data_IF_127800986746
#
_entry.id   IF_127800986746
#
_cell.length_a   1.000
_cell.length_b   1.000
_cell.length_c   1.000
_cell.angle_alpha   90.00
_cell.angle_beta   90.00
_cell.angle_gamma   90.00
#
_symmetry.space_group_name_H-M   'P 1'
#
loop_
_entity.id
_entity.type
_entity.pdbx_description
1 polymer ?
#
# COMPACT_ATOMS: atom_id res chain seq x y z
N UNK A 1 -10.14 1.05 -27.56
CA UNK A 1 -10.45 0.00 -26.73
C UNK A 1 -10.25 -1.24 -27.50
N UNK A 2 -9.81 -1.53 -28.69
CA UNK A 2 -9.15 -2.92 -29.54
C UNK A 2 -7.90 -3.18 -29.34
N UNK A 3 -7.20 -1.91 -29.01
CA UNK A 3 -6.06 -1.41 -28.45
C UNK A 3 -5.43 -2.47 -26.81
N UNK A 4 -6.39 -1.85 -26.16
CA UNK A 4 -5.79 -2.19 -24.81
C UNK A 4 -5.99 -3.71 -24.98
N UNK A 5 -7.21 -4.07 -25.39
CA UNK A 5 -7.68 -6.07 -25.27
C UNK A 5 -6.24 -6.29 -25.79
N UNK A 6 -5.74 -6.04 -27.27
CA UNK A 6 -4.80 -6.68 -27.84
C UNK A 6 -3.63 -6.85 -27.08
N UNK A 7 -3.07 -5.63 -26.16
CA UNK A 7 -1.70 -5.70 -25.83
C UNK A 7 -1.40 -5.53 -24.22
N UNK A 8 -2.73 -5.74 -23.52
CA UNK A 8 -2.85 -5.70 -22.31
C UNK A 8 -1.86 -6.80 -21.51
N UNK A 9 -1.96 -7.96 -22.03
CA UNK A 9 -1.37 -9.31 -22.20
C UNK A 9 0.08 -9.17 -21.69
N UNK A 10 0.84 -8.38 -22.43
CA UNK A 10 2.28 -8.11 -22.58
C UNK A 10 2.67 -7.17 -21.63
N UNK A 11 2.06 -6.20 -20.76
CA UNK A 11 2.68 -5.76 -20.11
C UNK A 11 2.44 -6.27 -18.57
N UNK A 12 3.81 -5.90 -17.96
CA UNK A 12 3.62 -6.35 -16.63
C UNK A 12 2.80 -5.72 -15.31
N UNK A 13 2.36 -4.94 -15.66
CA UNK A 13 1.41 -4.28 -15.00
C UNK A 13 0.46 -2.90 -15.62
N UNK A 14 -0.63 -2.42 -15.58
CA UNK A 14 -1.64 -2.14 -16.30
C UNK A 14 -1.24 -0.69 -16.02
N UNK A 15 0.01 0.13 -14.87
CA UNK A 15 0.60 1.21 -15.22
C UNK A 15 1.44 0.90 -16.18
N UNK A 16 2.35 0.09 -16.30
CA UNK A 16 3.20 0.03 -17.08
C UNK A 16 2.80 0.00 -18.67
N UNK A 17 1.40 -0.45 -18.69
CA UNK A 17 0.30 -0.13 -19.91
C UNK A 17 0.36 1.12 -20.53
N UNK A 18 -0.57 2.07 -19.16
CA UNK A 18 -1.02 2.96 -19.72
C UNK A 18 0.17 4.10 -19.51
N UNK A 19 1.87 4.01 -18.81
CA UNK A 19 2.88 4.45 -19.53
C UNK A 19 3.14 4.37 -20.52
N UNK A 20 3.25 3.24 -21.04
CA UNK A 20 3.60 2.82 -22.69
C UNK A 20 2.76 3.84 -23.76
N UNK A 21 1.46 4.19 -23.50
CA UNK A 21 0.49 4.85 -24.24
C UNK A 21 0.26 6.17 -23.55
N UNK A 22 1.45 6.91 -22.70
CA UNK A 22 0.77 8.17 -22.17
C UNK A 22 0.57 9.48 -22.86
N UNK A 23 0.86 9.15 -24.21
CA UNK A 23 0.53 10.12 -25.55
C UNK A 23 -0.59 10.60 -26.08
N UNK A 24 -1.03 9.17 -25.75
CA UNK A 24 -2.66 9.21 -25.63
C UNK A 24 -3.49 9.62 -24.88
N UNK A 25 -4.33 10.66 -24.98
CA UNK A 25 -5.15 11.01 -23.83
C UNK A 25 -6.53 9.90 -23.37
N UNK A 26 -6.83 9.35 -24.71
CA UNK A 26 -7.77 8.73 -24.74
C UNK A 26 -7.51 7.16 -23.97
N UNK A 27 -6.59 6.54 -24.26
CA UNK A 27 -5.89 5.31 -23.91
C UNK A 27 -5.98 5.48 -22.42
N UNK A 28 -5.25 6.36 -21.80
CA UNK A 28 -4.50 6.90 -20.43
C UNK A 28 -6.09 6.74 -19.75
N UNK A 29 -7.01 7.73 -20.37
CA UNK A 29 -8.76 8.33 -19.69
C UNK A 29 -9.48 6.68 -19.35
N UNK A 30 -9.23 5.92 -20.54
CA UNK A 30 -10.38 4.39 -20.86
C UNK A 30 -9.44 3.69 -19.74
N UNK A 31 -8.10 3.99 -19.54
CA UNK A 31 -7.35 2.70 -18.66
C UNK A 31 -7.86 2.93 -17.58
N UNK A 32 -7.86 4.22 -17.13
CA UNK A 32 -8.09 4.78 -15.36
C UNK A 32 -9.32 4.41 -15.16
N UNK A 33 -10.71 4.76 -16.16
CA UNK A 33 -11.78 4.08 -15.90
C UNK A 33 -11.61 2.45 -15.79
N UNK A 34 -11.19 2.12 -16.49
CA UNK A 34 -10.76 -0.03 -16.36
C UNK A 34 -10.69 -0.05 -14.79
N UNK A 35 -9.39 0.21 -14.28
CA UNK A 35 -8.86 0.08 -13.17
C UNK A 35 -10.19 0.72 -12.13
N UNK A 36 -10.25 1.50 -12.57
CA UNK A 36 -11.88 2.30 -11.55
C UNK A 36 -13.33 0.97 -11.59
N UNK A 37 -13.62 1.22 -12.62
CA UNK A 37 -14.45 -0.48 -12.65
C UNK A 37 -13.91 -1.76 -12.46
N UNK A 38 -12.73 -2.42 -12.46
CA UNK A 38 -12.34 -3.80 -11.80
C UNK A 38 -11.86 -4.06 -10.72
N UNK A 39 -11.89 -2.65 -9.85
CA UNK A 39 -11.52 -2.34 -8.22
C UNK A 39 -12.30 -2.75 -7.70
N UNK A 40 -13.38 -1.84 -7.99
CA UNK A 40 -15.05 -1.77 -7.34
C UNK A 40 -15.52 -2.62 -7.41
N UNK A 41 -15.54 -3.49 -8.55
CA UNK A 41 -15.89 -5.21 -8.31
C UNK A 41 -15.18 -5.54 -7.67
N UNK A 42 -14.29 -5.89 -7.58
CA UNK A 42 -13.07 -6.79 -6.54
C UNK A 42 -13.20 -6.32 -5.31
N UNK A 43 -13.25 -5.19 -4.78
CA UNK A 43 -14.28 -4.56 -3.54
C UNK A 43 -15.26 -5.42 -3.23
N UNK A 44 -16.28 -5.44 -4.05
CA UNK A 44 -17.64 -5.66 -3.36
C UNK A 44 -17.78 -7.24 -3.35
N UNK A 45 -16.81 -8.35 -4.40
CA UNK A 45 -16.41 -9.36 -4.36
C UNK A 45 -15.61 -9.81 -3.25
N UNK A 46 -14.78 -9.03 -3.04
CA UNK A 46 -13.73 -9.45 -1.86
C UNK A 46 -14.24 -10.16 -0.61
N UNK A 47 -13.75 -10.48 0.03
CA UNK A 47 -13.88 -11.07 1.60
C UNK A 47 -14.19 -10.12 2.62
N UNK A 48 -14.22 -8.57 2.46
CA UNK A 48 -14.14 -7.16 2.95
C UNK A 48 -15.65 -6.62 2.43
N UNK A 49 -16.14 -7.17 1.33
CA UNK A 49 -17.37 -6.30 0.75
C UNK A 49 -18.46 -6.82 0.74
N UNK A 50 -18.36 -8.66 0.90
CA UNK A 50 -19.34 -9.39 1.59
C UNK A 50 -20.08 -9.02 2.72
N UNK A 51 -20.98 -8.43 3.01
CA UNK A 51 -21.88 -8.03 4.29
C UNK A 51 -22.26 -9.61 4.71
N UNK A 52 -21.52 -9.59 6.49
CA UNK A 52 -21.89 -10.90 6.75
C UNK A 52 -23.16 -11.09 7.06
N UNK A 53 -23.27 -13.11 7.15
CA UNK A 53 -24.56 -13.16 7.85
C UNK A 53 -24.56 -13.27 9.54
N UNK A 54 -23.52 -12.29 10.12
CA UNK A 54 -23.82 -11.75 10.96
C UNK A 54 -23.89 -10.33 11.33
N UNK A 55 -24.71 -9.58 10.42
CA UNK A 55 -25.21 -8.54 10.86
C UNK A 55 -24.01 -7.52 10.82
N UNK A 56 -22.60 -8.05 11.33
CA UNK A 56 -21.37 -6.77 10.80
C UNK A 56 -21.06 -6.37 9.57
N UNK A 57 -20.53 -5.50 9.33
CA UNK A 57 -20.08 -4.93 8.16
C UNK A 57 -18.59 -6.11 7.44
N UNK A 58 -18.31 -6.53 8.29
CA UNK A 58 -16.86 -7.40 8.15
C UNK A 58 -17.18 -8.90 8.56
N UNK A 59 -16.90 -9.79 8.09
CA UNK A 59 -17.10 -10.94 8.76
C UNK A 59 -15.55 -11.46 8.87
N UNK A 60 -15.13 -11.90 10.27
CA UNK A 60 -13.74 -11.56 10.91
C UNK A 60 -12.83 -13.32 10.69
N UNK A 61 -14.16 -14.11 10.71
CA UNK A 61 -13.80 -15.44 10.60
C UNK A 61 -13.04 -15.34 9.03
N UNK A 62 -13.86 -15.06 7.93
CA UNK A 62 -13.37 -14.67 6.62
C UNK A 62 -11.70 -14.49 6.54
N UNK A 63 -11.65 -13.20 6.85
CA UNK A 63 -9.80 -12.60 6.93
C UNK A 63 -9.21 -12.94 8.10
N UNK A 64 -9.35 -13.90 8.97
CA UNK A 64 -7.93 -13.95 10.05
C UNK A 64 -7.41 -14.48 9.18
N UNK A 65 -7.14 -15.60 8.43
CA UNK A 65 -5.82 -15.53 7.61
C UNK A 65 -4.75 -14.78 6.61
N UNK A 66 -5.46 -13.72 6.30
CA UNK A 66 -4.98 -12.99 5.40
C UNK A 66 -3.94 -12.00 6.33
N UNK A 67 -3.22 -11.10 5.52
CA UNK A 67 -2.26 -10.09 5.90
C UNK A 67 -2.31 -9.37 7.11
N UNK A 68 -3.77 -8.61 6.84
CA UNK A 68 -4.52 -7.74 7.24
C UNK A 68 -4.59 -7.72 9.09
N UNK A 69 -5.26 -9.16 8.64
CA UNK A 69 -5.38 -9.07 10.23
C UNK A 69 -4.11 -9.31 11.07
N UNK A 70 -2.75 -9.83 11.04
CA UNK A 70 -1.62 -9.46 12.07
C UNK A 70 -1.32 -7.98 11.81
N UNK A 71 -1.18 -7.89 11.11
CA UNK A 71 -0.96 -5.87 10.70
C UNK A 71 -1.28 -5.72 11.71
N UNK A 72 -2.97 -5.31 11.73
CA UNK A 72 -3.92 -4.61 12.54
C UNK A 72 -3.64 -4.72 14.06
N UNK A 73 -3.26 -6.36 14.28
CA UNK A 73 -3.13 -7.12 15.82
C UNK A 73 -1.82 -5.72 15.94
N UNK A 74 -0.90 -6.55 15.02
CA UNK A 74 0.78 -4.83 15.94
C UNK A 74 0.32 -3.64 15.79
N UNK A 75 -0.38 -2.91 14.97
CA UNK A 75 -0.75 -1.59 14.98
C UNK A 75 -1.47 -1.46 16.69
N UNK A 76 -2.56 -2.38 16.82
CA UNK A 76 -3.33 -1.75 17.73
C UNK A 76 -2.60 -2.53 19.48
N UNK A 77 -1.95 -2.89 19.27
CA UNK A 77 -0.98 -3.57 20.60
C UNK A 77 -0.16 -2.39 21.81
N UNK A 78 -0.80 -2.29 22.44
CA UNK A 78 -0.06 -1.55 24.11
C UNK A 78 -1.25 -0.12 23.50
N UNK A 79 -2.21 -0.22 22.47
CA UNK A 79 -2.91 1.08 22.56
C UNK A 79 -3.94 1.05 23.37
N UNK A 80 -4.19 1.88 24.35
CA UNK A 80 -5.52 1.85 25.16
C UNK A 80 -6.86 2.24 24.65
N UNK A 81 -7.80 2.55 25.59
CA UNK A 81 -9.26 2.94 24.53
C UNK A 81 -9.26 4.49 24.55
N UNK A 82 -8.79 4.76 25.65
CA UNK A 82 -8.42 6.28 25.83
C UNK A 82 -7.38 7.11 24.73
N UNK A 83 -6.02 6.25 24.41
CA UNK A 83 -5.42 6.52 23.61
C UNK A 83 -5.67 6.29 21.88
N UNK A 84 -7.41 5.77 21.55
CA UNK A 84 -7.18 5.63 20.47
C UNK A 84 -7.06 6.40 19.05
N UNK A 85 -6.86 7.44 19.41
CA UNK A 85 -6.68 8.51 18.49
C UNK A 85 -5.05 8.80 17.73
N UNK A 86 -4.28 8.06 18.88
CA UNK A 86 -2.91 7.67 18.47
C UNK A 86 -2.73 6.44 17.44
N UNK A 87 -3.72 5.78 17.13
CA UNK A 87 -3.49 4.44 16.39
C UNK A 87 -2.77 5.32 14.85
N UNK A 88 -1.77 4.50 14.08
CA UNK A 88 -1.08 4.86 13.04
C UNK A 88 0.25 6.18 13.23
N UNK A 89 0.53 7.00 14.19
CA UNK A 89 1.17 7.79 14.89
C UNK A 89 2.20 7.56 14.24
N UNK A 90 2.88 6.16 14.69
CA UNK A 90 4.60 5.80 14.53
C UNK A 90 4.35 4.94 12.75
N UNK A 91 4.11 5.04 11.71
CA UNK A 91 4.05 3.96 10.96
C UNK A 91 2.99 4.82 9.54
N UNK A 92 4.22 4.81 8.48
CA UNK A 92 3.90 5.43 7.25
C UNK A 92 3.61 4.38 6.12
N UNK A 93 2.20 4.34 5.91
CA UNK A 93 1.93 3.13 4.69
C UNK A 93 2.37 4.04 3.28
N UNK A 94 2.96 3.17 2.82
CA UNK A 94 3.12 3.63 1.07
C UNK A 94 2.63 2.29 0.43
N UNK A 95 1.17 2.88 -0.10
CA UNK A 95 0.40 1.97 -1.01
C UNK A 95 0.55 1.93 -2.31
N UNK A 96 1.11 1.31 -2.89
CA UNK A 96 0.58 1.29 -4.50
C UNK A 96 -0.18 0.74 -5.08
N UNK A 97 -1.11 0.35 -4.80
CA UNK A 97 -2.78 -0.43 -4.69
C UNK A 97 -3.19 0.71 -4.51
N UNK A 98 -4.50 0.41 -5.80
CA UNK A 98 -5.48 1.37 -5.94
C UNK A 98 -6.99 1.42 -5.18
N UNK A 99 -6.93 0.18 -4.58
CA UNK A 99 -7.92 -0.59 -3.12
C UNK A 99 -7.95 0.33 -1.95
N UNK A 100 -8.95 0.04 -1.47
CA UNK A 100 -9.55 0.88 -0.44
C UNK A 100 -9.59 -0.21 0.79
N UNK A 101 -8.73 -1.30 0.55
CA UNK A 101 -8.91 -2.70 1.21
C UNK A 101 -8.39 -1.76 3.20
N UNK A 102 -7.14 -1.46 3.21
CA UNK A 102 -6.63 -1.02 4.55
C UNK A 102 -7.00 -0.37 5.28
N UNK A 103 -7.81 0.87 5.01
CA UNK A 103 -8.43 2.03 4.93
C UNK A 103 -9.80 1.53 5.84
N UNK A 104 -10.27 0.46 4.83
CA UNK A 104 -11.55 -0.06 5.26
C UNK A 104 -11.62 -1.22 6.10
N UNK A 105 -10.69 -1.82 6.14
CA UNK A 105 -10.80 -2.88 7.59
C UNK A 105 -10.11 -2.14 8.49
N UNK A 106 -9.48 -0.90 8.49
CA UNK A 106 -9.13 -0.55 9.98
C UNK A 106 -10.19 0.62 10.26
N UNK A 107 -10.72 1.12 9.33
CA UNK A 107 -12.17 1.32 10.28
C UNK A 107 -12.88 0.26 10.79
N UNK A 108 -13.38 -0.23 10.43
CA UNK A 108 -14.42 -1.66 10.74
C UNK A 108 -13.27 -2.18 11.90
N UNK A 109 -11.96 -2.57 12.03
CA UNK A 109 -11.98 -2.79 13.39
C UNK A 109 -11.41 -2.23 14.24
N UNK A 110 -10.93 -0.53 13.82
CA UNK A 110 -10.96 -0.01 15.11
C UNK A 110 -12.04 0.59 15.92
N UNK A 111 -13.78 0.29 14.87
CA UNK A 111 -15.02 0.27 15.73
C UNK A 111 -15.31 -0.99 16.52
N UNK A 112 -14.99 -2.16 16.20
CA UNK A 112 -15.31 -3.01 17.18
C UNK A 112 -14.19 -3.54 18.40
N UNK A 113 -12.82 -2.76 18.13
CA UNK A 113 -11.85 -2.86 18.72
C UNK A 113 -12.21 -2.19 20.27
N UNK A 114 -12.26 -0.78 19.75
CA UNK A 114 -12.43 0.03 20.67
C UNK A 114 -13.77 0.80 21.62
N UNK A 115 -13.72 0.58 22.47
CA UNK A 115 -15.09 1.00 23.50
C UNK A 115 -15.20 2.10 23.16
N UNK A 116 -16.65 2.47 22.40
CA UNK A 116 -17.22 3.91 22.14
C UNK A 116 -16.77 4.82 21.13
N UNK A 117 -16.52 3.97 20.29
CA UNK A 117 -15.78 4.65 19.07
C UNK A 117 -16.59 3.99 17.99
N UNK A 118 -17.48 5.18 17.25
CA UNK A 118 -18.48 4.86 16.52
C UNK A 118 -17.81 4.90 14.68
N UNK A 119 -18.27 4.75 13.99
CA UNK A 119 -17.90 4.51 12.77
C UNK A 119 -17.24 5.94 12.20
N UNK A 120 -17.82 7.28 12.34
CA UNK A 120 -16.96 8.22 11.44
C UNK A 120 -15.91 8.72 12.21
N UNK A 121 -16.12 8.40 13.81
CA UNK A 121 -14.77 8.57 14.66
C UNK A 121 -13.22 7.52 14.45
N UNK A 122 -13.86 6.95 13.60
CA UNK A 122 -12.65 5.63 13.38
C UNK A 122 -12.32 5.93 12.07
N UNK A 123 -13.25 6.45 11.22
CA UNK A 123 -12.99 6.59 9.78
C UNK A 123 -11.76 7.96 9.42
N UNK A 124 -12.03 8.86 10.77
CA UNK A 124 -11.31 9.99 10.91
C UNK A 124 -10.12 9.57 11.16
N UNK A 125 -10.08 8.96 12.75
CA UNK A 125 -8.56 8.30 12.56
C UNK A 125 -7.67 7.88 11.50
N UNK A 126 -8.46 6.95 10.69
CA UNK A 126 -7.43 6.10 9.66
C UNK A 126 -7.43 7.23 8.58
N UNK A 127 -8.12 8.01 8.48
CA UNK A 127 -8.11 9.65 7.68
C UNK A 127 -6.41 10.58 7.96
N UNK A 128 -6.74 10.30 9.40
CA UNK A 128 -5.53 11.15 9.96
C UNK A 128 -3.91 10.31 10.23
N UNK A 129 -4.25 8.95 9.75
CA UNK A 129 -3.34 8.06 9.48
C UNK A 129 -1.93 8.39 8.00
N UNK A 130 -0.76 8.79 8.05
CA UNK A 130 0.22 8.84 7.00
C UNK A 130 -0.31 7.19 5.91
N UNK A 131 -0.83 7.85 5.14
CA UNK A 131 -1.68 6.36 4.25
C UNK A 131 -1.13 7.08 3.02
N UNK A 132 -0.12 6.95 2.23
CA UNK A 132 0.46 7.26 0.88
C UNK A 132 0.00 6.62 -0.13
N UNK A 133 -1.00 7.37 -1.18
CA UNK A 133 -0.79 6.61 -2.14
C UNK A 133 -0.28 7.18 -3.64
N UNK A 134 1.03 6.59 -4.37
CA UNK A 134 1.62 7.03 -5.28
C UNK A 134 0.70 7.11 -6.92
N UNK A 135 0.15 6.00 -6.68
CA UNK A 135 -1.14 6.03 -8.10
C UNK A 135 -2.16 6.47 -7.65
N UNK A 136 -2.44 7.37 -6.44
CA UNK A 136 -4.02 7.78 -5.66
C UNK A 136 -4.30 6.41 -5.87
N UNK A 137 -5.85 6.58 -5.76
CA UNK A 137 -7.13 5.32 -5.08
C UNK A 137 -7.72 5.15 -5.74
N UNK A 138 -9.04 4.15 -5.55
CA UNK A 138 -10.52 4.66 -5.60
C UNK A 138 -11.54 6.10 -5.35
N UNK A 139 -10.44 6.55 -4.16
CA UNK A 139 -11.05 7.87 -3.50
C UNK A 139 -11.93 7.40 -2.27
N UNK A 140 -12.00 8.63 -1.55
CA UNK A 140 -12.36 8.19 0.02
C UNK A 140 -13.94 7.96 0.07
N UNK A 141 -13.93 7.04 0.84
CA UNK A 141 -14.65 6.24 1.62
C UNK A 141 -16.11 6.63 1.84
N UNK A 142 -16.23 8.02 2.56
CA UNK A 142 -17.57 8.79 2.38
C UNK A 142 -17.93 8.90 1.24
N UNK A 143 -17.24 9.69 0.28
CA UNK A 143 -17.79 9.66 -1.01
C UNK A 143 -18.26 8.91 -1.96
N UNK A 144 -17.21 7.62 -1.88
CA UNK A 144 -17.62 5.93 -2.51
C UNK A 144 -17.25 5.13 -1.40
N UNK A 145 -18.45 4.33 -1.05
CA UNK A 145 -18.48 3.53 0.15
C UNK A 145 -17.33 2.32 -0.40
N UNK A 146 -16.75 1.49 0.43
CA UNK A 146 -16.67 0.01 -0.13
C UNK A 146 -17.50 -0.66 -0.60
N UNK A 147 -17.42 -1.16 -1.95
CA UNK A 147 -17.62 -2.54 -2.41
C UNK A 147 -19.28 -1.80 -3.13
N UNK A 148 -19.18 -0.48 -3.66
CA UNK A 148 -20.77 -0.06 -3.85
C UNK A 148 -20.50 -0.35 -5.07
N UNK A 149 -22.07 -0.35 -5.61
CA UNK A 149 -22.48 -0.25 -7.14
C UNK A 149 -21.34 0.59 -7.94
N UNK A 150 -20.93 -0.02 -9.11
CA UNK A 150 -20.04 0.82 -9.90
C UNK A 150 -20.75 1.19 -11.39
N UNK A 151 -21.71 2.35 -10.77
CA UNK A 151 -22.55 3.60 -11.48
C UNK A 151 -21.61 4.39 -12.05
N UNK A 152 -21.81 4.92 -13.97
CA UNK A 152 -21.07 5.32 -14.57
C UNK A 152 -20.44 6.89 -13.78
N UNK A 153 -21.51 7.22 -13.46
CA UNK A 153 -20.85 9.00 -12.59
C UNK A 153 -20.26 8.50 -11.81
N UNK A 154 -20.26 7.64 -10.42
CA UNK A 154 -19.07 6.94 -9.71
C UNK A 154 -17.93 6.63 -9.83
N UNK A 155 -18.24 5.90 -10.92
CA UNK A 155 -16.83 5.46 -11.89
C UNK A 155 -16.01 6.46 -12.18
N UNK A 156 -16.41 7.60 -13.16
CA UNK A 156 -16.11 8.91 -13.71
C UNK A 156 -15.13 9.45 -12.50
N UNK A 157 -15.73 9.61 -11.47
CA UNK A 157 -14.92 10.91 -9.59
C UNK A 157 -14.02 9.48 -9.79
N UNK A 158 -14.18 8.06 -9.50
CA UNK A 158 -12.94 7.19 -8.75
C UNK A 158 -11.60 7.41 -10.04
N UNK A 159 -12.16 7.45 -11.64
CA UNK A 159 -11.07 7.42 -12.47
C UNK A 159 -9.90 8.56 -12.17
N UNK A 160 -11.20 9.77 -11.63
CA UNK A 160 -10.15 11.25 -11.94
C UNK A 160 -9.26 11.17 -10.56
N UNK A 161 -9.47 10.16 -9.52
CA UNK A 161 -8.63 9.86 -8.16
C UNK A 161 -7.24 9.25 -8.27
N UNK A 162 -7.35 8.31 -9.68
CA UNK A 162 -6.35 7.51 -10.33
C UNK A 162 -5.48 8.65 -10.72
N UNK A 163 -3.67 8.38 -10.35
CA UNK A 163 -2.78 9.15 -10.74
C UNK A 163 -1.96 7.93 -11.63
N UNK A 164 -1.44 8.10 -12.40
CA UNK A 164 -0.51 7.48 -13.60
C UNK A 164 1.08 7.61 -12.67
N UNK A 165 1.33 7.21 -13.62
CA UNK A 165 3.17 7.78 -12.23
C UNK A 165 4.10 8.14 -13.29
N UNK A 166 3.52 8.87 -14.47
CA UNK A 166 4.10 9.57 -15.01
C UNK A 166 3.24 11.54 -14.15
N UNK A 167 2.34 11.16 -13.84
CA UNK A 167 1.47 12.10 -13.07
C UNK A 167 2.33 12.13 -11.79
N UNK A 168 2.24 10.97 -10.97
CA UNK A 168 2.63 11.09 -9.80
C UNK A 168 3.85 11.57 -9.28
N UNK A 169 5.53 11.53 -10.75
CA UNK A 169 6.62 11.69 -10.16
C UNK A 169 7.24 13.55 -10.34
N UNK A 170 5.73 13.87 -10.33
CA UNK A 170 5.76 15.63 -10.77
C UNK A 170 4.70 16.07 -9.23
N UNK A 171 4.64 15.31 -8.60
CA UNK A 171 3.88 15.49 -7.30
C UNK A 171 5.00 16.08 -6.08
N UNK A 172 4.03 17.03 -5.02
CA UNK A 172 4.28 17.14 -3.67
C UNK A 172 4.54 15.56 -3.18
N UNK A 173 4.09 14.24 -3.31
CA UNK A 173 4.19 13.41 -2.78
C UNK A 173 4.99 12.91 -2.80
N UNK A 174 6.08 12.90 -3.74
CA UNK A 174 7.34 12.86 -4.04
C UNK A 174 8.30 12.70 -2.99
N UNK A 175 7.78 14.29 -2.46
CA UNK A 175 8.83 14.38 -1.37
C UNK A 175 8.45 14.43 -0.04
N UNK A 176 6.95 13.60 0.21
CA UNK A 176 6.99 13.20 1.86
C UNK A 176 7.24 11.79 1.27
N UNK A 177 7.10 11.04 0.40
CA UNK A 177 8.01 9.36 0.19
C UNK A 177 9.40 9.32 0.90
N UNK A 178 9.78 10.39 -0.03
CA UNK A 178 11.28 10.42 0.21
C UNK A 178 11.58 10.78 1.90
N UNK A 179 10.69 11.82 2.35
CA UNK A 179 11.23 11.97 3.67
C UNK A 179 10.50 10.81 4.48
N UNK A 180 9.72 10.33 4.55
CA UNK A 180 9.12 9.09 4.75
C UNK A 180 10.39 7.83 4.89
N UNK A 181 11.03 7.34 3.60
CA UNK A 181 11.95 6.41 3.52
C UNK A 181 13.31 6.62 4.63
N UNK A 182 13.56 8.32 4.00
CA UNK A 182 14.83 9.00 4.57
C UNK A 182 14.43 8.73 6.23
N UNK A 183 13.84 8.92 6.70
CA UNK A 183 13.73 8.76 8.45
C UNK A 183 13.26 7.31 9.21
N UNK A 184 13.07 6.78 8.11
CA UNK A 184 12.40 5.46 8.96
C UNK A 184 13.51 4.88 9.59
N UNK A 185 13.44 4.12 10.49
CA UNK A 185 14.13 3.38 11.42
C UNK A 185 14.09 1.72 10.88
N UNK A 186 13.19 1.44 10.26
CA UNK A 186 12.72 0.47 10.02
C UNK A 186 11.60 0.66 8.72
N UNK A 187 12.24 -0.32 7.71
CA UNK A 187 11.54 -0.20 6.17
C UNK A 187 11.26 -1.67 6.19
N UNK A 188 9.40 -1.97 5.87
CA UNK A 188 8.74 -3.13 5.37
C UNK A 188 7.94 -3.07 4.15
N UNK A 189 9.22 -4.13 3.51
CA UNK A 189 8.40 -4.31 1.78
C UNK A 189 7.46 -5.60 1.86
N UNK A 190 6.22 -5.56 1.65
CA UNK A 190 5.29 -6.84 2.22
C UNK A 190 4.42 -6.92 0.35
N UNK A 191 4.58 -7.66 0.21
CA UNK A 191 4.06 -7.79 -1.23
C UNK A 191 4.76 -7.48 -2.70
N UNK A 192 5.67 -6.92 -2.43
CA UNK A 192 6.23 -5.92 -3.77
C UNK A 192 7.14 -6.88 -4.50
N UNK A 193 7.15 -6.11 -5.66
CA UNK A 193 7.45 -7.08 -6.35
C UNK A 193 8.41 -6.18 -7.02
N UNK A 194 9.16 -5.45 -6.45
CA UNK A 194 10.55 -4.88 -6.83
C UNK A 194 10.47 -3.89 -7.85
N UNK A 195 9.72 -3.48 -8.52
CA UNK A 195 9.49 -2.81 -10.41
C UNK A 195 10.27 -1.59 -9.77
N UNK A 196 10.83 -1.38 -11.32
CA UNK A 196 11.61 -0.13 -11.56
C UNK A 196 10.87 1.11 -11.23
N UNK A 197 9.69 1.08 -11.71
CA UNK A 197 9.09 2.57 -11.26
C UNK A 197 8.61 2.80 -9.84
N UNK A 198 8.72 2.14 -9.20
CA UNK A 198 7.95 1.96 -7.83
C UNK A 198 9.22 2.54 -6.81
N UNK A 199 10.40 1.64 -7.32
CA UNK A 199 11.42 1.44 -7.07
C UNK A 199 12.18 3.10 -7.09
N UNK A 200 11.88 3.82 -7.99
CA UNK A 200 11.67 5.10 -8.76
C UNK A 200 11.72 6.56 -7.71
N UNK A 201 10.23 6.12 -7.47
CA UNK A 201 9.30 6.68 -6.15
C UNK A 201 10.02 6.90 -5.06
N UNK A 202 10.14 5.49 -4.36
CA UNK A 202 11.35 5.44 -3.07
C UNK A 202 12.40 5.62 -3.31
N UNK A 203 13.31 6.10 -4.27
CA UNK A 203 14.91 6.53 -4.07
C UNK A 203 14.76 8.10 -3.60
N UNK A 204 15.62 8.42 -2.81
CA UNK A 204 15.85 9.36 -2.24
C UNK A 204 16.86 10.45 -3.13
N UNK A 205 16.28 11.23 -3.87
CA UNK A 205 17.09 12.18 -4.64
C UNK A 205 17.92 13.27 -4.25
N UNK A 206 17.68 13.70 -2.76
CA UNK A 206 18.56 14.44 -2.44
C UNK A 206 19.70 14.07 -1.11
N UNK A 207 20.65 14.67 -0.95
CA UNK A 207 21.86 14.28 -0.11
C UNK A 207 21.25 14.04 1.08
N UNK A 208 21.29 12.90 1.66
CA UNK A 208 20.82 12.18 3.45
C UNK A 208 21.48 13.05 4.19
N UNK A 209 21.58 13.49 4.98
CA UNK A 209 22.53 14.31 6.01
C UNK A 209 23.13 12.92 6.36
N UNK A 210 24.97 13.62 6.87
CA UNK A 210 25.70 12.35 6.84
C UNK A 210 25.50 11.50 8.14
N UNK A 211 24.79 12.53 8.87
CA UNK A 211 24.56 11.86 10.66
C UNK A 211 23.10 11.02 10.44
N UNK A 212 23.23 10.00 9.50
CA UNK A 212 21.80 9.29 10.14
C UNK A 212 22.34 7.66 9.78
N UNK A 213 21.66 6.77 11.07
CA UNK A 213 21.31 6.15 10.94
C UNK A 213 20.98 4.39 10.47
N UNK A 214 21.49 3.51 11.17
CA UNK A 214 20.83 2.42 10.46
C UNK A 214 19.49 1.85 10.38
N UNK A 215 19.41 1.56 9.16
CA UNK A 215 18.14 1.44 8.88
C UNK A 215 17.79 -0.06 8.81
N UNK A 216 17.11 -1.11 9.66
CA UNK A 216 16.53 -2.45 9.68
C UNK A 216 15.25 -2.34 8.41
N UNK A 217 15.92 -3.28 7.78
CA UNK A 217 14.76 -3.61 6.23
C UNK A 217 14.50 -5.05 6.08
N UNK A 218 12.97 -5.55 5.75
CA UNK A 218 12.67 -6.55 5.80
C UNK A 218 11.62 -6.67 4.95
N UNK A 219 11.67 -7.37 3.83
CA UNK A 219 11.18 -7.43 2.81
C UNK A 219 10.63 -9.33 2.65
N UNK A 220 9.36 -9.09 1.73
CA UNK A 220 8.72 -11.04 1.62
C UNK A 220 9.36 -10.60 -0.21
N UNK A 221 9.60 -12.03 -0.70
CA UNK A 221 10.36 -11.36 -2.31
C UNK A 221 9.55 -13.29 -2.62
N UNK A 222 8.38 -13.56 -2.09
CA UNK A 222 7.59 -14.87 -2.57
C UNK A 222 6.97 -14.62 -3.87
N UNK A 223 7.82 -15.79 -4.30
CA UNK A 223 7.74 -16.37 -5.83
C UNK A 223 8.96 -16.06 -6.53
N UNK A 224 9.93 -14.89 -5.64
CA UNK A 224 11.38 -15.37 -6.25
C UNK A 224 12.14 -16.58 -5.72
N UNK A 225 13.35 -16.81 -6.37
CA UNK A 225 14.32 -17.68 -6.03
C UNK A 225 15.46 -16.74 -5.47
N UNK A 226 15.71 -17.22 -3.98
CA UNK A 226 17.06 -16.28 -3.34
C UNK A 226 18.50 -16.05 -4.41
N UNK A 227 18.67 -16.80 -5.86
CA UNK A 227 19.58 -16.36 -6.89
C UNK A 227 19.44 -14.79 -7.24
N UNK A 228 18.46 -13.98 -6.74
CA UNK A 228 18.44 -13.26 -7.31
C UNK A 228 18.73 -11.93 -5.20
N UNK A 229 19.33 -12.58 -4.32
CA UNK A 229 19.24 -11.99 -2.83
C UNK A 229 20.05 -10.61 -3.13
N UNK A 230 21.41 -11.01 -3.43
CA UNK A 230 22.51 -9.74 -3.87
C UNK A 230 21.98 -8.87 -5.07
N UNK A 231 21.10 -9.01 -6.27
CA UNK A 231 20.79 -7.98 -6.72
C UNK A 231 19.59 -7.27 -5.77
N UNK A 232 18.10 -8.10 -4.90
CA UNK A 232 17.26 -7.22 -4.49
C UNK A 232 18.21 -6.34 -3.61
N UNK A 233 19.10 -7.27 -2.68
CA UNK A 233 19.57 -6.27 -1.51
C UNK A 233 20.29 -5.21 -2.15
N UNK A 234 20.68 -5.27 -3.44
CA UNK A 234 21.28 -3.93 -3.79
C UNK A 234 20.36 -2.97 -4.21
N UNK A 235 19.00 -3.19 -4.89
CA UNK A 235 18.36 -2.28 -5.52
C UNK A 235 17.52 -2.07 -3.98
N UNK A 236 17.50 -2.43 -2.69
CA UNK A 236 17.31 -1.77 -1.94
C UNK A 236 18.12 -1.01 -0.65
N UNK A 237 19.44 -1.26 -0.96
CA UNK A 237 20.17 -0.16 -0.75
C UNK A 237 20.35 1.46 -1.73
N UNK A 238 20.37 0.91 -3.01
CA UNK A 238 20.65 2.11 -4.17
C UNK A 238 19.69 2.73 -3.85
N UNK A 239 18.47 2.53 -3.26
CA UNK A 239 17.21 3.80 -2.50
C UNK A 239 18.03 5.21 -1.75
N UNK A 240 19.09 4.94 -1.21
CA UNK A 240 19.51 5.96 -0.18
C UNK A 240 20.64 7.14 -1.06
N UNK A 241 20.41 7.18 -2.12
CA UNK A 241 21.68 7.54 -2.97
C UNK A 241 23.13 7.92 -2.40
N UNK A 242 23.80 7.47 -3.06
CA UNK A 242 25.45 7.39 -3.08
C UNK A 242 26.13 7.03 -2.04
N UNK A 243 26.94 5.55 -2.48
CA UNK A 243 28.25 5.40 -2.39
C UNK A 243 28.52 5.32 -0.92
N UNK A 244 27.59 5.16 0.17
CA UNK A 244 27.52 5.18 1.92
C UNK A 244 28.27 3.78 2.11
N UNK A 245 29.02 3.22 2.17
CA UNK A 245 29.47 1.93 2.64
C UNK A 245 28.96 1.55 4.09
N UNK A 246 28.08 2.17 4.55
CA UNK A 246 27.74 1.22 5.69
C UNK A 246 25.70 0.93 6.16
N UNK A 247 25.37 0.84 4.78
CA UNK A 247 24.42 0.19 4.58
C UNK A 247 25.03 -1.52 4.16
N UNK A 248 24.63 -1.73 5.44
CA UNK A 248 25.35 -3.39 6.45
C UNK A 248 23.86 -4.42 5.45
N UNK A 249 24.37 -5.45 4.45
CA UNK A 249 23.48 -6.37 3.72
C UNK A 249 23.07 -6.97 4.43
N UNK A 250 23.69 -7.26 6.09
CA UNK A 250 23.23 -8.11 7.15
C UNK A 250 22.03 -6.99 7.54
N UNK A 251 21.35 -6.04 7.62
CA UNK A 251 20.74 -5.27 8.00
C UNK A 251 19.21 -5.85 7.60
N UNK A 252 19.15 -6.16 5.89
CA UNK A 252 18.43 -6.89 5.04
C UNK A 252 17.71 -7.66 5.33
N UNK A 253 16.55 -8.76 5.34
CA UNK A 253 16.31 -9.48 6.10
C UNK A 253 15.38 -9.74 4.84
N UNK A 254 15.35 -10.46 3.92
CA UNK A 254 14.83 -11.00 2.61
C UNK A 254 13.80 -12.23 2.62
N UNK A 255 12.28 -12.37 3.00
CA UNK A 255 12.23 -14.04 3.09
C UNK A 255 11.49 -14.18 1.87
N UNK A 256 12.03 -15.29 1.14
CA UNK A 256 11.48 -16.20 -0.64
C UNK A 256 10.38 -16.93 -0.21
N UNK A 257 10.05 -17.27 1.27
CA UNK A 257 9.26 -18.79 0.81
C UNK A 257 7.87 -18.46 2.28
N UNK A 258 7.28 -16.87 2.74
CA UNK A 258 6.79 -16.62 3.34
C UNK A 258 5.78 -15.67 2.51
N UNK A 259 4.28 -15.47 2.65
CA UNK A 259 3.52 -15.05 2.61
C UNK A 259 3.41 -14.08 3.42
N UNK A 260 2.88 -12.84 2.67
CA UNK A 260 2.40 -11.47 4.05
C UNK A 260 1.94 -12.10 5.38
N UNK A 261 0.96 -12.50 5.58
CA UNK A 261 0.71 -12.89 6.88
C UNK A 261 1.60 -13.77 7.86
N UNK A 262 1.86 -14.95 7.04
CA UNK A 262 3.31 -15.52 7.79
C UNK A 262 4.04 -14.50 8.10
N UNK A 263 4.51 -13.77 7.22
CA UNK A 263 6.07 -13.22 7.61
C UNK A 263 5.49 -12.14 8.60
N UNK A 264 4.25 -11.13 8.68
CA UNK A 264 4.16 -10.33 10.00
C UNK A 264 4.06 -11.41 11.15
N UNK A 265 3.59 -12.27 11.51
CA UNK A 265 3.42 -13.63 12.80
C UNK A 265 4.84 -13.72 12.80
N UNK A 266 5.75 -14.03 11.68
CA UNK A 266 7.01 -14.40 12.12
C UNK A 266 7.78 -13.50 12.83
N UNK A 267 7.53 -11.86 12.25
CA UNK A 267 8.97 -10.86 12.68
C UNK A 267 8.09 -10.05 13.36
N UNK A 268 6.73 -10.21 14.00
CA UNK A 268 5.84 -9.24 14.83
C UNK A 268 6.83 -8.91 16.11
N UNK A 269 7.17 -9.57 16.80
CA UNK A 269 8.42 -8.30 17.76
C UNK A 269 9.67 -7.73 17.17
N UNK A 270 9.88 -8.33 15.95
CA UNK A 270 11.34 -7.18 15.52
C UNK A 270 10.65 -5.88 14.70
N UNK A 271 9.02 -5.54 14.45
CA UNK A 271 8.53 -4.89 13.90
C UNK A 271 7.80 -3.72 14.88
N UNK A 272 7.58 -4.66 15.79
CA UNK A 272 6.78 -3.46 17.30
C UNK A 272 8.09 -3.21 18.24
N UNK A 273 8.57 -1.66 17.75
CA UNK A 273 9.11 -1.16 18.72
C UNK A 273 8.92 -0.40 19.70
#
# INVERSE_FOLDING_TARGET
MAEINRSIDFAGSIDEFINRHATDPVIAKVGKLQIAYAISIAERQSLLGRSGKSGESVEWDDVKDTWIMPFTQMLFEGVRNEDVSSIGNNITLIVFNYDRCIEYFLTEAICKTFRGVDRDQALQIVENMNIIHPYGALGNLIKHPFGDDAHPTKLNSMSQSIVTWSESVTSNMVSEINHSVSTATTLVFLGFAFAPQNMDLLTIKSAVNKDRQYVETFATAYGYRDVIDSRLKKKIIDLYSDKNPKFNMDRIHIQYDMKCADFLKAHSMALVV
#
